data_IF_676830104655
#
_entry.id   IF_676830104655
#
_cell.length_a   1.000
_cell.length_b   1.000
_cell.length_c   1.000
_cell.angle_alpha   90.00
_cell.angle_beta   90.00
_cell.angle_gamma   90.00
#
_symmetry.space_group_name_H-M   'P 1'
#
loop_
_entity.id
_entity.type
_entity.pdbx_description
1 polymer ?
#
# COMPACT_ATOMS: atom_id res chain seq x y z
N UNK A 1 4.58 -21.61 5.73
CA UNK A 1 3.16 -20.88 6.17
C UNK A 1 3.03 -21.04 7.40
N UNK A 2 2.80 -20.01 7.66
CA UNK A 2 2.96 -19.79 9.84
C UNK A 2 2.01 -21.27 10.28
N UNK A 3 3.22 -21.24 11.41
CA UNK A 3 2.82 -22.64 12.21
C UNK A 3 1.39 -22.01 13.21
N UNK A 4 1.22 -21.01 13.69
CA UNK A 4 0.04 -20.40 14.16
C UNK A 4 -0.49 -19.03 14.02
N UNK A 5 -1.33 -18.66 14.70
CA UNK A 5 -2.21 -17.14 13.93
C UNK A 5 -1.17 -15.74 14.11
N UNK A 6 -0.09 -16.09 15.55
CA UNK A 6 0.39 -14.93 15.60
C UNK A 6 1.37 -14.56 14.51
N UNK A 7 2.27 -15.93 13.93
CA UNK A 7 2.70 -15.75 12.64
C UNK A 7 2.45 -15.13 11.33
N UNK A 8 1.06 -15.84 11.54
CA UNK A 8 0.36 -15.88 10.13
C UNK A 8 0.10 -14.22 10.14
N UNK A 9 -0.92 -13.17 11.44
CA UNK A 9 -0.66 -12.06 10.97
C UNK A 9 0.69 -11.23 11.35
N UNK A 10 1.85 -11.55 11.33
CA UNK A 10 2.86 -11.26 11.17
C UNK A 10 3.64 -10.98 10.09
N UNK A 11 3.30 -12.30 8.81
CA UNK A 11 3.13 -12.53 7.47
C UNK A 11 2.47 -11.66 6.74
N UNK A 12 1.57 -11.04 7.27
CA UNK A 12 0.36 -10.43 6.27
C UNK A 12 0.89 -9.13 6.69
N UNK A 13 1.41 -8.91 8.16
CA UNK A 13 1.76 -7.44 7.94
C UNK A 13 3.15 -6.80 7.18
N UNK A 14 4.57 -7.74 7.06
CA UNK A 14 5.06 -8.11 6.29
C UNK A 14 5.38 -7.73 4.57
N UNK A 15 4.01 -8.32 4.81
CA UNK A 15 3.59 -8.07 3.05
C UNK A 15 2.89 -7.04 2.42
N UNK A 16 2.39 -6.36 3.77
CA UNK A 16 1.49 -5.17 3.36
C UNK A 16 3.36 -3.79 3.51
N UNK A 17 4.55 -4.47 4.74
CA UNK A 17 5.19 -3.24 4.92
C UNK A 17 6.38 -3.52 3.18
N UNK A 18 6.32 -4.88 2.96
CA UNK A 18 6.87 -5.00 1.47
C UNK A 18 6.64 -4.19 0.44
N UNK A 19 5.10 -3.51 0.43
CA UNK A 19 4.74 -2.89 -0.55
C UNK A 19 4.65 -0.89 -0.20
N UNK A 20 5.79 -1.03 1.03
CA UNK A 20 5.84 0.15 1.62
C UNK A 20 4.55 1.06 1.97
N UNK A 21 3.64 0.47 2.54
CA UNK A 21 3.11 0.53 3.13
C UNK A 21 3.51 0.58 5.07
N UNK A 22 2.74 0.97 6.08
CA UNK A 22 2.89 1.12 7.36
C UNK A 22 1.90 -0.07 7.65
N UNK A 23 2.29 -1.18 8.64
CA UNK A 23 1.50 -1.87 9.02
C UNK A 23 1.87 -2.30 10.29
N UNK A 24 1.11 -2.34 11.27
CA UNK A 24 0.90 -2.47 12.65
C UNK A 24 0.10 -3.54 12.94
N UNK A 25 0.71 -4.66 13.86
CA UNK A 25 -0.37 -6.06 14.80
C UNK A 25 -0.73 -5.64 15.57
N UNK A 26 -1.60 -6.35 15.99
CA UNK A 26 -2.37 -6.03 17.86
C UNK A 26 -2.55 -5.21 18.01
N UNK A 27 -3.65 -4.28 17.03
CA UNK A 27 -3.60 -3.08 17.74
C UNK A 27 -5.34 -2.55 18.01
N UNK A 28 -5.24 -1.43 19.00
CA UNK A 28 -7.03 -1.55 19.57
C UNK A 28 -7.03 0.09 18.62
N UNK A 29 -8.65 -0.45 17.95
CA UNK A 29 -8.49 1.40 17.31
C UNK A 29 -10.52 1.70 18.28
N UNK A 30 -10.18 2.62 18.31
CA UNK A 30 -11.42 3.54 19.10
C UNK A 30 -12.11 3.52 18.03
N UNK A 31 -13.58 3.16 17.57
CA UNK A 31 -14.36 3.62 16.77
C UNK A 31 -15.38 4.44 17.27
N UNK A 32 -16.20 4.67 16.84
CA UNK A 32 -17.31 5.46 17.14
C UNK A 32 -18.66 5.15 17.81
N UNK A 33 -18.45 3.85 17.87
CA UNK A 33 -19.47 2.64 19.07
C UNK A 33 -18.39 1.86 20.24
N UNK A 34 -17.71 1.86 19.63
CA UNK A 34 -16.72 0.75 20.62
C UNK A 34 -15.21 0.36 19.97
N UNK A 35 -14.81 0.09 21.10
CA UNK A 35 -13.05 -0.67 20.47
C UNK A 35 -13.12 -1.62 19.77
N UNK A 36 -12.56 -1.63 19.01
CA UNK A 36 -12.16 -2.98 18.11
C UNK A 36 -10.37 -3.15 18.15
N UNK A 37 -10.69 -4.70 18.44
CA UNK A 37 -9.04 -5.06 18.02
C UNK A 37 -8.99 -5.85 16.47
N UNK A 38 -7.86 -5.34 16.18
CA UNK A 38 -7.34 -5.52 14.64
C UNK A 38 -6.48 -5.96 14.98
N UNK A 39 -5.98 -7.25 13.68
CA UNK A 39 -5.02 -8.00 13.28
C UNK A 39 -3.93 -7.29 13.29
N UNK A 40 -4.28 -6.26 11.83
CA UNK A 40 -3.05 -5.60 11.03
C UNK A 40 -4.11 -4.61 10.73
N UNK A 41 -3.30 -3.35 11.19
CA UNK A 41 -3.56 -2.15 10.58
C UNK A 41 -2.99 -1.53 9.83
N UNK A 42 -3.53 -1.63 8.37
CA UNK A 42 -2.47 -0.79 7.31
C UNK A 42 -2.82 0.59 7.07
N UNK A 43 -1.66 1.52 6.79
CA UNK A 43 -2.31 2.98 6.35
C UNK A 43 -1.12 3.21 5.39
N UNK A 44 -0.96 3.96 4.20
CA UNK A 44 -1.07 4.77 3.61
C UNK A 44 -1.10 6.22 3.43
N UNK A 45 -0.13 7.40 2.39
CA UNK A 45 -0.64 8.14 2.27
C UNK A 45 0.00 8.28 0.51
N UNK A 46 -1.10 8.67 -0.10
CA UNK A 46 -1.56 8.92 -1.27
C UNK A 46 -1.95 10.24 -1.81
N UNK A 47 -1.15 11.57 -2.32
CA UNK A 47 -1.75 12.64 -2.76
C UNK A 47 -1.84 13.44 -1.88
N UNK A 48 -1.83 13.24 -0.55
CA UNK A 48 -2.03 13.84 0.17
C UNK A 48 -3.55 13.44 1.07
N UNK A 49 -4.23 12.32 0.75
CA UNK A 49 -5.33 11.56 1.55
C UNK A 49 -4.34 10.46 2.35
N UNK A 50 -4.73 9.93 3.43
CA UNK A 50 -4.74 8.86 4.21
C UNK A 50 -5.27 7.79 4.16
N UNK A 51 -5.02 6.43 3.44
CA UNK A 51 -5.67 5.60 3.74
C UNK A 51 -5.67 4.42 4.75
N UNK A 52 -6.52 3.94 5.25
CA UNK A 52 -6.88 3.08 5.96
C UNK A 52 -7.40 1.55 6.15
N UNK A 53 -6.49 0.56 5.89
CA UNK A 53 -7.25 -0.55 5.45
C UNK A 53 -6.80 -1.88 6.71
N UNK A 54 -8.33 -2.49 7.36
CA UNK A 54 -8.17 -3.10 8.79
C UNK A 54 -7.65 -4.53 7.97
N UNK A 55 -6.90 -5.53 8.40
CA UNK A 55 -6.39 -6.61 8.23
C UNK A 55 -7.21 -7.59 9.30
N UNK A 56 -7.75 -8.96 8.65
CA UNK A 56 -8.41 -9.75 9.57
C UNK A 56 -7.44 -10.92 9.53
N UNK A 57 -7.44 -12.07 10.33
CA UNK A 57 -6.38 -12.93 10.03
C UNK A 57 -6.84 -14.11 10.64
N UNK A 58 -7.76 -15.41 9.87
CA UNK A 58 -8.42 -16.06 10.09
C UNK A 58 -7.31 -17.65 9.70
N UNK A 59 -6.38 -17.80 10.44
CA UNK A 59 -5.77 -19.33 10.74
C UNK A 59 -6.48 -20.23 10.82
N UNK A 60 -7.63 -21.00 9.96
CA UNK A 60 -8.67 -21.55 9.74
C UNK A 60 -8.27 -22.85 9.23
N UNK A 61 -8.35 -23.80 9.72
CA UNK A 61 -8.75 -25.28 8.85
C UNK A 61 -9.89 -25.09 8.08
N UNK A 62 -10.66 -24.68 8.39
CA UNK A 62 -12.14 -24.33 7.82
C UNK A 62 -12.66 -23.59 6.80
N UNK A 63 -13.30 -22.68 6.22
CA UNK A 63 -13.59 -22.05 5.30
C UNK A 63 -14.41 -21.27 5.90
N UNK A 64 -13.68 -19.91 5.68
CA UNK A 64 -14.56 -18.30 6.61
C UNK A 64 -16.11 -18.46 5.86
N UNK A 65 -16.68 -18.21 7.12
CA UNK A 65 -18.32 -18.08 6.59
C UNK A 65 -18.70 -16.64 6.36
N UNK A 66 -20.15 -16.49 5.89
CA UNK A 66 -20.54 -15.05 5.54
C UNK A 66 -20.54 -14.22 6.75
N UNK A 67 -20.93 -14.68 8.05
CA UNK A 67 -21.16 -13.77 9.10
C UNK A 67 -19.67 -13.13 9.48
N UNK A 68 -18.29 -13.61 9.30
CA UNK A 68 -16.92 -13.03 9.32
C UNK A 68 -17.06 -11.58 8.66
N UNK A 69 -17.46 -12.11 7.47
CA UNK A 69 -16.92 -10.59 6.23
C UNK A 69 -18.32 -9.38 6.52
N UNK A 70 -19.60 -10.07 6.89
CA UNK A 70 -20.38 -9.11 7.32
C UNK A 70 -20.10 -8.37 8.77
N UNK A 71 -19.03 -8.93 9.86
CA UNK A 71 -18.98 -8.74 11.05
C UNK A 71 -17.66 -7.21 10.70
N UNK A 72 -16.41 -7.83 9.81
CA UNK A 72 -15.23 -7.13 9.24
C UNK A 72 -16.26 -5.60 8.28
N UNK A 73 -16.90 -5.92 7.87
CA UNK A 73 -17.80 -4.63 6.96
C UNK A 73 -18.06 -3.68 8.11
N UNK A 74 -19.18 -4.04 9.42
CA UNK A 74 -19.44 -3.29 10.34
C UNK A 74 -18.24 -2.88 11.31
N UNK A 75 -16.94 -3.37 11.34
CA UNK A 75 -15.93 -2.49 11.58
C UNK A 75 -15.12 -1.87 10.72
N UNK A 76 -15.09 -1.89 9.94
CA UNK A 76 -14.86 -0.97 8.97
C UNK A 76 -15.21 0.59 8.67
N UNK A 77 -16.78 0.13 8.63
CA UNK A 77 -18.12 1.40 8.71
C UNK A 77 -17.85 2.05 10.18
N UNK A 78 -17.46 1.16 11.22
CA UNK A 78 -17.67 2.29 12.60
C UNK A 78 -16.17 2.83 13.10
N UNK A 79 -15.19 2.72 12.21
CA UNK A 79 -13.60 2.90 12.33
C UNK A 79 -13.82 4.05 11.34
N UNK A 80 -14.50 3.66 10.15
CA UNK A 80 -14.45 4.65 8.85
C UNK A 80 -12.55 4.31 8.18
N UNK A 81 -12.49 2.86 8.03
CA UNK A 81 -11.63 2.85 6.91
C UNK A 81 -12.05 2.93 5.73
N UNK A 82 -11.36 2.87 5.16
CA UNK A 82 -11.23 2.63 3.38
C UNK A 82 -11.44 1.43 2.85
N UNK A 83 -10.86 0.12 3.31
CA UNK A 83 -10.96 -0.78 3.04
C UNK A 83 -11.25 -1.70 4.23
N UNK A 84 -11.49 -3.41 4.32
CA UNK A 84 -11.52 -4.23 5.09
C UNK A 84 -11.05 -5.73 4.41
N UNK A 85 -9.60 -6.28 4.98
CA UNK A 85 -9.26 -7.31 3.88
C UNK A 85 -9.51 -8.98 4.81
N UNK A 86 -10.11 -9.50 4.49
CA UNK A 86 -10.24 -10.81 5.44
C UNK A 86 -9.16 -11.95 4.31
N UNK A 87 -8.35 -12.32 5.67
CA UNK A 87 -7.65 -13.09 4.86
C UNK A 87 -7.54 -15.07 5.42
N UNK A 88 -7.31 -15.62 4.88
CA UNK A 88 -7.89 -17.30 5.43
C UNK A 88 -7.12 -18.19 4.84
N UNK A 89 -6.18 -18.98 4.72
CA UNK A 89 -5.44 -20.56 3.94
C UNK A 89 -6.83 -21.51 3.51
N UNK A 90 -7.66 -21.45 4.50
CA UNK A 90 -9.01 -22.34 4.28
C UNK A 90 -9.65 -22.26 3.00
N UNK A 91 -9.41 -20.75 2.58
CA UNK A 91 -10.99 -20.36 1.83
C UNK A 91 -11.60 -19.62 2.46
N UNK A 92 -13.19 -19.54 1.47
CA UNK A 92 -13.94 -19.15 1.97
C UNK A 92 -15.53 -19.98 1.42
N UNK A 93 -16.82 -19.84 2.36
CA UNK A 93 -18.13 -20.07 1.59
C UNK A 93 -18.57 -19.68 0.65
N UNK A 94 -19.52 -20.19 0.18
CA UNK A 94 -19.94 -19.37 -1.38
C UNK A 94 -20.30 -18.15 -1.01
N UNK A 95 -21.00 -18.13 0.06
CA UNK A 95 -22.12 -16.96 0.58
C UNK A 95 -21.13 -15.54 1.60
N UNK A 96 -20.14 -16.39 1.33
CA UNK A 96 -18.83 -15.26 2.20
C UNK A 96 -18.25 -14.56 1.16
N UNK A 97 -18.00 -15.31 0.05
CA UNK A 97 -17.82 -14.51 -1.40
C UNK A 97 -18.43 -13.29 -1.81
N UNK A 98 -19.70 -14.17 -2.06
CA UNK A 98 -20.93 -12.86 -2.20
C UNK A 98 -21.39 -12.08 -1.44
N UNK A 99 -20.78 -11.88 0.11
CA UNK A 99 -21.27 -10.85 0.53
C UNK A 99 -19.76 -10.14 1.02
N UNK A 100 -19.02 -10.44 0.35
CA UNK A 100 -17.58 -9.55 0.04
C UNK A 100 -17.43 -8.81 -1.49
N UNK A 101 -18.30 -9.08 -2.27
CA UNK A 101 -18.87 -8.89 -3.69
C UNK A 101 -19.10 -7.75 -3.62
N UNK A 102 -18.69 -6.57 -4.48
CA UNK A 102 -19.18 -5.42 -4.61
C UNK A 102 -19.04 -4.45 -2.98
N UNK A 103 -18.84 -4.75 -2.30
CA UNK A 103 -18.04 -4.27 -1.02
C UNK A 103 -16.80 -3.50 -0.80
N UNK A 104 -16.46 -2.73 0.25
CA UNK A 104 -15.23 -2.52 0.23
C UNK A 104 -14.53 -3.49 1.53
N UNK A 105 -15.18 -4.72 1.40
CA UNK A 105 -14.25 -5.93 2.39
C UNK A 105 -13.70 -6.64 0.76
N UNK A 106 -12.34 -7.06 0.97
CA UNK A 106 -12.17 -8.07 0.32
C UNK A 106 -11.97 -9.48 0.71
N UNK A 107 -11.91 -10.57 0.49
CA UNK A 107 -11.73 -12.00 0.81
C UNK A 107 -10.49 -12.85 0.05
N UNK A 108 -9.46 -13.18 0.47
CA UNK A 108 -8.47 -13.93 -0.30
C UNK A 108 -7.66 -14.72 0.61
N UNK A 109 -6.45 -15.44 0.09
CA UNK A 109 -5.54 -15.68 0.94
C UNK A 109 -4.24 -15.13 0.66
N UNK A 110 -3.69 -14.95 2.16
CA UNK A 110 -2.08 -14.23 1.78
C UNK A 110 -1.09 -14.33 0.74
N UNK A 111 -1.29 -15.72 -0.15
CA UNK A 111 -0.97 -16.32 -1.33
C UNK A 111 -1.22 -15.79 -2.69
N UNK A 112 -2.31 -15.64 -2.98
CA UNK A 112 -3.40 -15.12 -3.83
C UNK A 112 -3.15 -13.66 -3.96
N UNK A 113 -3.37 -13.14 -2.60
CA UNK A 113 -2.92 -11.58 -2.18
C UNK A 113 -1.84 -10.83 -2.58
N UNK A 114 -1.17 -11.50 -2.32
CA UNK A 114 0.83 -11.42 -2.88
C UNK A 114 0.78 -11.49 -4.49
N UNK A 115 0.27 -12.40 -4.94
CA UNK A 115 0.37 -12.31 -6.42
C UNK A 115 -0.39 -11.32 -7.10
N UNK A 116 -1.85 -11.34 -6.63
CA UNK A 116 -2.42 -10.32 -7.73
C UNK A 116 -1.43 -8.88 -7.17
N UNK A 117 -1.66 -8.66 -6.13
CA UNK A 117 -0.67 -6.69 -5.85
C UNK A 117 0.64 -7.07 -5.79
N UNK A 118 1.52 -7.46 -6.13
CA UNK A 118 2.50 -7.04 -6.59
C UNK A 118 3.18 -7.00 -8.24
N UNK A 119 1.65 -7.52 -9.14
CA UNK A 119 1.75 -6.45 -10.02
C UNK A 119 1.45 -5.15 -10.36
N UNK A 120 0.35 -5.39 -9.89
CA UNK A 120 -0.60 -4.04 -9.57
C UNK A 120 0.18 -2.82 -8.87
N UNK A 121 1.14 -3.15 -7.52
CA UNK A 121 1.68 -2.40 -6.63
C UNK A 121 3.51 -1.82 -7.50
N UNK A 122 4.07 -2.74 -7.76
CA UNK A 122 5.25 -2.56 -8.98
C UNK A 122 4.81 -1.30 -10.21
N UNK A 123 3.35 -1.53 -10.57
CA UNK A 123 3.25 -1.06 -12.08
C UNK A 123 2.86 0.75 -11.33
N UNK A 124 2.05 1.06 -10.21
CA UNK A 124 1.54 1.79 -9.20
C UNK A 124 3.16 2.42 -9.08
N UNK A 125 3.82 1.80 -8.81
CA UNK A 125 5.26 2.40 -8.01
C UNK A 125 6.42 3.36 -9.28
N UNK A 126 5.83 2.54 -10.02
CA UNK A 126 6.46 3.04 -11.62
C UNK A 126 5.81 4.24 -11.80
N UNK A 127 4.69 4.22 -12.18
CA UNK A 127 4.03 5.35 -12.32
C UNK A 127 3.87 6.81 -11.33
N UNK A 128 4.40 6.79 -9.79
CA UNK A 128 4.60 7.29 -8.82
C UNK A 128 6.29 8.10 -9.41
N UNK A 129 6.82 7.13 -9.54
CA UNK A 129 8.29 7.68 -10.08
C UNK A 129 8.15 8.43 -11.22
N UNK A 130 7.35 8.02 -12.39
CA UNK A 130 7.18 8.65 -13.51
C UNK A 130 6.60 10.20 -13.21
N UNK A 131 5.43 10.39 -12.40
CA UNK A 131 5.26 11.44 -11.93
C UNK A 131 6.01 12.46 -11.46
N UNK A 132 6.84 11.97 -10.38
CA UNK A 132 7.65 12.22 -9.45
C UNK A 132 9.40 12.98 -10.69
N UNK A 133 9.59 12.51 -11.69
CA UNK A 133 10.72 12.54 -12.24
C UNK A 133 9.74 13.73 -13.21
N UNK A 134 9.02 13.69 -13.90
CA UNK A 134 8.02 14.57 -13.91
C UNK A 134 8.08 16.10 -13.60
N UNK A 135 7.94 15.91 -12.55
CA UNK A 135 7.65 16.85 -11.41
C UNK A 135 8.89 17.48 -10.84
N UNK A 136 10.05 17.10 -10.92
CA UNK A 136 11.34 17.01 -10.38
C UNK A 136 12.12 18.04 -12.24
N UNK A 137 11.57 17.91 -13.44
CA UNK A 137 12.01 18.31 -14.30
C UNK A 137 11.69 19.51 -14.50
N UNK A 138 10.42 19.47 -14.11
CA UNK A 138 9.17 20.96 -13.96
C UNK A 138 10.40 21.93 -13.40
N UNK A 139 10.44 21.86 -12.17
CA UNK A 139 11.13 22.41 -10.89
C UNK A 139 12.65 22.82 -11.36
N UNK A 140 13.34 21.58 -11.77
CA UNK A 140 14.18 22.39 -12.45
C UNK A 140 14.69 23.07 -13.41
N UNK A 141 13.99 23.12 -14.60
CA UNK A 141 13.51 23.97 -15.67
C UNK A 141 13.42 25.41 -15.01
N UNK A 142 12.03 25.18 -13.98
CA UNK A 142 11.67 26.81 -13.48
C UNK A 142 12.37 27.59 -13.00
N UNK A 143 14.06 26.81 -11.82
CA UNK A 143 14.95 27.27 -11.22
C UNK A 143 15.72 28.34 -12.17
N UNK A 144 16.26 29.74 -11.83
CA UNK A 144 17.40 30.44 -12.44
C UNK A 144 18.68 29.71 -12.97
N UNK A 145 19.25 29.85 -13.82
CA UNK A 145 20.70 29.06 -14.09
C UNK A 145 21.84 29.38 -13.22
N UNK A 146 21.90 30.44 -12.63
CA UNK A 146 22.59 31.31 -11.51
C UNK A 146 22.38 30.05 -10.05
N UNK A 147 20.88 30.18 -9.77
CA UNK A 147 20.59 29.31 -8.36
C UNK A 147 20.83 28.13 -8.90
N UNK A 148 20.43 27.45 -9.70
CA UNK A 148 21.11 25.85 -10.10
C UNK A 148 22.62 25.92 -9.75
N UNK A 149 23.24 26.76 -10.53
CA UNK A 149 24.95 26.45 -10.61
C UNK A 149 25.22 26.81 -9.07
N UNK A 150 24.51 27.61 -7.77
CA UNK A 150 24.89 27.86 -6.70
C UNK A 150 24.17 26.58 -5.63
N UNK A 151 23.71 26.15 -5.93
CA UNK A 151 23.44 24.95 -5.04
C UNK A 151 23.53 23.79 -6.08
N UNK A 152 24.33 23.71 -6.59
CA UNK A 152 25.53 22.40 -7.04
C UNK A 152 24.38 21.43 -8.09
N UNK A 153 23.19 21.62 -8.28
CA UNK A 153 22.42 20.89 -9.44
C UNK A 153 22.87 20.96 -10.58
N UNK A 154 23.89 21.91 -10.93
CA UNK A 154 24.18 22.15 -12.25
C UNK A 154 25.83 22.77 -12.42
N UNK A 155 27.26 22.02 -13.05
CA UNK A 155 28.53 22.94 -12.83
C UNK A 155 27.94 24.39 -13.71
N UNK A 156 28.84 24.62 -13.71
CA UNK A 156 29.21 26.00 -14.33
C UNK A 156 29.92 25.66 -15.93
N UNK A 157 30.10 26.54 -16.66
CA UNK A 157 30.44 26.42 -18.28
C UNK A 157 31.69 26.39 -18.28
N UNK A 158 31.93 24.95 -18.95
CA UNK A 158 33.22 24.12 -18.81
C UNK A 158 34.00 23.23 -17.94
N UNK A 159 32.95 23.54 -16.95
CA UNK A 159 33.69 22.49 -15.55
C UNK A 159 32.56 21.14 -16.19
N UNK A 160 33.44 19.90 -15.10
CA UNK A 160 32.73 18.97 -14.92
C UNK A 160 31.99 18.64 -13.67
N UNK A 161 31.32 17.79 -13.62
CA UNK A 161 30.04 17.90 -12.27
C UNK A 161 28.95 17.51 -12.43
N UNK A 162 28.17 17.23 -11.15
CA UNK A 162 26.49 16.69 -11.44
C UNK A 162 26.28 17.78 -12.11
N UNK A 163 24.87 16.87 -13.02
CA UNK A 163 24.05 17.66 -13.58
C UNK A 163 22.46 17.42 -13.62
N UNK A 164 21.63 17.73 -13.05
CA UNK A 164 20.29 17.37 -12.65
C UNK A 164 19.37 16.94 -13.68
N UNK A 165 19.93 17.73 -14.57
CA UNK A 165 18.99 17.75 -16.00
C UNK A 165 19.61 16.28 -16.10
N UNK A 166 20.70 15.63 -16.57
CA UNK A 166 21.48 14.46 -16.64
C UNK A 166 20.81 13.54 -15.97
N UNK A 167 20.29 13.34 -14.59
CA UNK A 167 20.16 12.10 -13.73
C UNK A 167 18.42 12.10 -14.43
N UNK A 168 17.94 13.80 -14.55
CA UNK A 168 16.17 13.73 -14.90
C UNK A 168 16.25 12.88 -16.34
N UNK A 169 16.91 13.00 -17.20
CA UNK A 169 16.49 12.32 -19.02
C UNK A 169 17.10 11.00 -18.38
N UNK A 170 18.06 10.69 -17.92
CA UNK A 170 18.33 9.17 -17.35
C UNK A 170 17.14 8.62 -17.04
N UNK A 171 16.47 9.15 -15.51
CA UNK A 171 15.05 8.44 -15.16
C UNK A 171 14.15 8.34 -16.35
N UNK A 172 13.92 9.46 -16.88
CA UNK A 172 12.67 9.29 -17.62
C UNK A 172 12.92 8.06 -18.90
N UNK A 173 14.45 7.81 -19.60
CA UNK A 173 14.70 6.93 -20.56
C UNK A 173 14.78 5.26 -19.88
N UNK A 174 15.03 5.72 -17.94
CA UNK A 174 15.15 3.96 -17.99
C UNK A 174 13.19 3.78 -17.64
N UNK A 175 12.59 4.70 -17.21
CA UNK A 175 11.11 4.58 -17.12
C UNK A 175 10.31 3.95 -18.67
N UNK A 176 10.67 4.46 -19.35
CA UNK A 176 9.97 4.05 -20.83
C UNK A 176 9.42 5.37 -21.25
N UNK A 177 9.46 6.92 -20.99
CA UNK A 177 8.95 7.88 -20.92
C UNK A 177 9.54 8.61 -22.05
#
# INVERSE_FOLDING_TARGET
>A
MAVDWKEYQQEAAEFFRSLGMTADVDVALQGARTTHDVDVVVRSRHVGFEVLWLVECKHWKSPVSKLHVLGLREIVTDLGADRGILLCEAGFQSGAVEAANLTNVHASCLANLSLETKKDISAMQLRDIADRVATAKSLYWDLDKSYRIKVGLRADTFEHGYSGDLIVQYSETVLGE
#
